data_IF_200440361642
#
_entry.id   IF_200440361642
#
_cell.length_a   1.000
_cell.length_b   1.000
_cell.length_c   1.000
_cell.angle_alpha   90.00
_cell.angle_beta   90.00
_cell.angle_gamma   90.00
#
_symmetry.space_group_name_H-M   'P 1'
#
loop_
_entity.id
_entity.type
_entity.pdbx_description
1 polymer ?
#
# COMPACT_ATOMS: atom_id res chain seq x y z
N UNK A 1 -29.56 30.83 -25.11
CA UNK A 1 -29.20 29.04 -24.60
C UNK A 1 -27.73 28.92 -24.70
N UNK A 2 -27.26 29.55 -23.96
CA UNK A 2 -25.47 29.25 -23.82
C UNK A 2 -25.00 29.08 -22.54
N UNK A 3 -25.92 28.13 -22.03
CA UNK A 3 -25.72 27.67 -20.40
C UNK A 3 -25.72 26.06 -20.44
N UNK A 4 -25.48 25.15 -21.25
CA UNK A 4 -24.58 23.88 -21.25
C UNK A 4 -23.57 23.32 -21.67
N UNK A 5 -23.00 23.78 -22.63
CA UNK A 5 -21.45 23.10 -22.76
C UNK A 5 -20.14 23.63 -21.75
N UNK A 6 -20.66 24.81 -21.17
CA UNK A 6 -19.77 25.33 -20.19
C UNK A 6 -19.74 23.98 -18.99
N UNK A 7 -20.55 23.61 -18.60
CA UNK A 7 -21.29 22.89 -17.70
C UNK A 7 -20.68 21.60 -17.60
N UNK A 8 -20.78 20.93 -18.97
CA UNK A 8 -20.20 20.18 -19.78
C UNK A 8 -18.46 19.84 -19.45
N UNK A 9 -18.17 21.04 -19.78
CA UNK A 9 -16.67 20.88 -20.05
C UNK A 9 -15.84 20.60 -18.58
N UNK A 10 -16.45 21.63 -17.49
CA UNK A 10 -16.11 21.19 -16.56
C UNK A 10 -15.77 20.02 -15.36
N UNK A 11 -17.05 19.50 -15.68
CA UNK A 11 -17.44 17.92 -15.26
C UNK A 11 -16.18 17.21 -15.79
N UNK A 12 -15.96 17.36 -17.21
CA UNK A 12 -14.56 16.23 -17.79
C UNK A 12 -13.20 16.55 -17.28
N UNK A 13 -13.21 17.95 -16.86
CA UNK A 13 -11.92 18.32 -16.39
C UNK A 13 -11.31 17.86 -14.85
N UNK A 14 -12.77 17.74 -14.56
CA UNK A 14 -12.86 17.29 -13.01
C UNK A 14 -12.54 15.84 -12.91
N UNK A 15 -13.24 15.30 -13.55
CA UNK A 15 -12.49 13.64 -13.69
C UNK A 15 -11.21 13.26 -14.22
N UNK A 16 -10.63 13.68 -15.02
CA UNK A 16 -9.72 13.93 -15.76
C UNK A 16 -8.91 13.93 -14.40
N UNK A 17 -8.77 14.87 -13.30
CA UNK A 17 -7.67 15.29 -12.69
C UNK A 17 -6.93 14.38 -11.50
N UNK A 18 -8.05 13.76 -11.10
CA UNK A 18 -7.87 11.61 -10.07
C UNK A 18 -6.67 11.07 -10.80
N UNK A 19 -6.41 11.04 -12.24
CA UNK A 19 -5.37 10.23 -12.79
C UNK A 19 -3.94 10.65 -12.94
N UNK A 20 -3.27 9.55 -12.17
CA UNK A 20 -1.51 10.37 -12.04
C UNK A 20 -0.98 9.11 -13.08
N UNK A 21 -0.34 10.13 -14.50
CA UNK A 21 0.41 9.30 -15.44
C UNK A 21 1.33 8.79 -14.83
N UNK A 22 1.15 6.89 -15.57
CA UNK A 22 2.34 6.03 -14.90
C UNK A 22 1.90 5.92 -13.64
N UNK A 23 0.69 5.73 -13.02
CA UNK A 23 0.52 5.32 -11.44
C UNK A 23 -1.20 4.54 -11.18
N UNK A 24 -1.44 5.60 -11.99
CA UNK A 24 -3.53 5.39 -11.97
C UNK A 24 -3.82 6.17 -11.29
N UNK A 25 -5.25 5.99 -11.32
CA UNK A 25 -6.27 6.17 -10.20
C UNK A 25 -5.72 6.22 -8.61
N UNK A 26 -5.60 6.81 -7.67
CA UNK A 26 -5.44 6.75 -6.25
C UNK A 26 -6.74 6.57 -5.58
N UNK A 27 -6.51 6.10 -4.70
CA UNK A 27 -8.16 5.27 -4.31
C UNK A 27 -7.03 5.65 -2.69
N UNK A 28 -6.49 5.15 -2.12
CA UNK A 28 -6.35 5.16 -0.20
C UNK A 28 -4.61 5.43 -0.54
N UNK A 29 -4.52 5.94 1.05
CA UNK A 29 -2.47 6.40 1.06
C UNK A 29 -2.87 6.38 2.80
N UNK A 30 -2.28 5.60 3.40
CA UNK A 30 -1.84 4.77 4.98
C UNK A 30 -0.61 5.04 5.12
N UNK A 31 -0.35 5.94 6.39
CA UNK A 31 0.61 5.66 7.12
C UNK A 31 1.22 4.36 7.44
N UNK A 32 2.63 4.20 7.16
CA UNK A 32 3.13 2.39 7.55
C UNK A 32 3.87 2.57 9.15
N UNK A 33 3.67 2.23 10.25
CA UNK A 33 4.33 2.04 11.25
C UNK A 33 5.33 0.88 11.20
N UNK A 34 6.71 2.10 11.88
CA UNK A 34 7.78 1.25 12.17
C UNK A 34 8.23 0.96 12.82
N UNK A 35 7.46 0.41 13.75
CA UNK A 35 7.79 0.26 15.22
C UNK A 35 8.73 -0.92 15.22
N UNK A 36 8.39 -1.66 15.28
CA UNK A 36 9.43 -3.03 15.33
C UNK A 36 10.33 -3.33 14.31
N UNK A 37 10.06 -2.88 12.66
CA UNK A 37 11.28 -2.99 11.90
C UNK A 37 10.76 -2.36 10.90
N UNK A 38 11.67 -2.28 9.70
CA UNK A 38 11.87 -2.12 8.48
C UNK A 38 10.88 -2.89 7.39
N UNK A 39 10.44 -2.86 6.09
CA UNK A 39 9.93 -3.62 5.48
C UNK A 39 11.20 -4.25 4.95
N UNK A 40 10.88 -5.80 4.65
CA UNK A 40 11.19 -6.83 4.11
C UNK A 40 12.38 -6.37 2.73
N UNK A 41 11.15 -6.23 2.04
CA UNK A 41 11.99 -5.70 0.80
C UNK A 41 13.15 -4.10 0.44
N UNK A 42 12.77 -3.75 2.12
CA UNK A 42 14.14 -3.01 2.06
C UNK A 42 15.19 -2.93 2.63
N UNK A 43 14.82 -3.86 3.75
CA UNK A 43 15.82 -4.27 4.85
C UNK A 43 15.83 -5.76 4.80
N UNK A 44 16.08 -6.23 3.94
CA UNK A 44 16.00 -7.71 4.11
C UNK A 44 16.11 -8.48 5.09
N UNK A 45 17.99 -8.46 5.93
CA UNK A 45 18.29 -8.55 6.98
C UNK A 45 18.11 -8.29 8.22
N UNK A 46 17.17 -7.08 8.20
CA UNK A 46 17.03 -6.18 9.56
C UNK A 46 18.14 -5.63 10.85
N UNK A 47 18.78 -5.52 9.53
CA UNK A 47 20.32 -4.53 10.42
C UNK A 47 19.61 -2.87 10.88
N UNK A 48 18.79 -2.39 9.70
CA UNK A 48 18.85 -1.07 10.22
C UNK A 48 17.71 -0.85 11.26
N UNK A 49 18.12 0.04 12.17
CA UNK A 49 16.72 0.55 13.48
C UNK A 49 15.93 1.16 12.56
N UNK A 50 14.43 1.26 12.89
CA UNK A 50 13.22 1.90 11.89
C UNK A 50 13.50 3.28 12.74
N UNK A 51 14.27 3.50 13.37
CA UNK A 51 13.93 5.03 14.29
C UNK A 51 14.14 5.70 13.23
N UNK A 52 13.06 7.03 13.79
CA UNK A 52 13.13 7.99 12.66
C UNK A 52 13.13 8.15 11.02
N UNK A 53 12.87 6.43 10.69
CA UNK A 53 12.35 6.25 9.18
C UNK A 53 10.90 6.96 9.06
N UNK A 54 10.26 6.66 8.09
CA UNK A 54 8.73 7.06 7.84
C UNK A 54 8.34 6.33 6.48
N UNK A 55 7.33 5.52 6.48
CA UNK A 55 6.86 4.76 5.01
C UNK A 55 5.64 5.24 4.73
N UNK A 56 5.20 5.34 3.57
CA UNK A 56 3.89 5.55 3.34
C UNK A 56 3.42 4.86 1.97
N UNK A 57 2.02 4.02 2.02
CA UNK A 57 1.63 3.07 1.35
C UNK A 57 0.34 3.64 0.49
N UNK A 58 0.64 3.74 -0.94
CA UNK A 58 -0.81 3.87 -1.92
C UNK A 58 -1.15 3.27 -2.80
N UNK A 59 -2.32 2.80 -2.67
CA UNK A 59 -3.20 2.20 -3.11
C UNK A 59 -3.72 2.63 -4.46
N UNK A 60 -3.96 2.59 -5.73
CA UNK A 60 -4.19 2.63 -6.92
C UNK A 60 -5.01 1.58 -7.89
N UNK A 61 -6.25 1.62 -8.10
CA UNK A 61 -7.88 1.10 -8.42
C UNK A 61 -7.27 1.26 -10.28
N UNK A 62 -6.83 1.87 -10.63
CA UNK A 62 -6.40 1.20 -12.57
C UNK A 62 -5.03 1.83 -13.15
N UNK A 63 -4.41 1.18 -13.13
CA UNK A 63 -4.21 -0.52 -12.90
C UNK A 63 -4.41 -0.58 -11.45
N UNK A 64 -4.86 -1.74 -11.01
CA UNK A 64 -4.90 -1.74 -9.15
C UNK A 64 -2.98 -2.39 -9.08
N UNK A 65 -2.37 -1.48 -8.31
CA UNK A 65 -1.49 -1.19 -7.47
C UNK A 65 -0.70 -0.67 -6.60
N UNK A 66 0.09 -0.74 -5.40
CA UNK A 66 0.49 -0.72 -4.22
C UNK A 66 1.71 0.27 -4.79
N UNK A 67 1.79 1.26 -4.00
CA UNK A 67 3.04 1.95 -3.91
C UNK A 67 3.46 2.81 -2.63
N UNK A 68 5.15 2.06 -2.41
CA UNK A 68 5.58 2.28 -0.65
C UNK A 68 6.52 3.29 -1.09
N UNK A 69 6.56 4.49 -0.37
CA UNK A 69 7.40 5.18 -0.03
C UNK A 69 8.27 5.39 0.96
N UNK A 70 9.40 4.85 1.39
CA UNK A 70 10.51 5.20 2.36
C UNK A 70 11.27 6.47 2.87
N UNK A 71 11.12 7.03 3.82
CA UNK A 71 12.10 8.34 3.50
C UNK A 71 13.44 7.88 4.98
N UNK A 72 13.88 8.48 4.79
CA UNK A 72 15.35 8.11 6.22
C UNK A 72 14.87 9.61 6.98
N UNK A 73 15.83 8.98 8.44
CA UNK A 73 15.31 10.10 9.37
C UNK A 73 15.72 11.88 9.18
N UNK A 74 16.49 11.71 7.67
CA UNK A 74 16.98 13.01 6.82
C UNK A 74 15.65 13.60 6.30
N UNK A 75 14.98 12.83 6.32
CA UNK A 75 13.65 13.10 5.07
C UNK A 75 13.80 12.43 3.52
N UNK A 76 15.27 12.04 3.27
CA UNK A 76 15.17 11.60 1.88
C UNK A 76 14.69 10.65 1.68
N UNK A 77 14.34 10.50 0.49
CA UNK A 77 13.27 9.59 -0.23
C UNK A 77 14.39 7.93 -0.33
N UNK A 78 14.39 7.83 0.45
CA UNK A 78 15.49 6.03 0.12
C UNK A 78 14.79 4.68 -0.62
N UNK A 79 13.18 4.83 -1.03
CA UNK A 79 12.69 3.95 -1.54
C UNK A 79 11.62 4.72 -2.33
N UNK A 80 11.36 4.16 -3.26
CA UNK A 80 10.01 4.77 -4.10
C UNK A 80 9.86 3.67 -5.02
N UNK A 81 9.18 2.63 -4.80
CA UNK A 81 8.14 2.08 -6.05
C UNK A 81 7.10 0.92 -5.75
N UNK A 82 6.75 1.04 -7.32
CA UNK A 82 5.32 0.87 -7.22
C UNK A 82 5.01 -0.76 -7.92
N UNK A 83 3.96 -1.69 -7.43
CA UNK A 83 3.95 -2.88 -7.89
C UNK A 83 2.96 -3.25 -7.78
N UNK A 84 2.37 -4.54 -7.45
CA UNK A 84 1.21 -4.99 -7.81
C UNK A 84 1.48 -5.60 -6.19
N UNK A 85 -0.06 -5.56 -5.79
CA UNK A 85 -0.38 -6.21 -4.10
C UNK A 85 -1.50 -7.45 -4.42
N UNK A 86 -1.70 -8.52 -3.48
CA UNK A 86 -2.55 -9.13 -3.52
C UNK A 86 -3.62 -9.28 -1.94
N UNK A 87 -4.78 -9.47 -1.80
CA UNK A 87 -5.15 -10.08 -0.31
C UNK A 87 -4.53 -10.96 0.35
N UNK A 88 -4.03 -10.97 1.06
CA UNK A 88 -3.66 -12.44 2.24
C UNK A 88 -4.67 -13.71 2.07
N UNK A 89 -4.03 -14.71 1.70
CA UNK A 89 -5.04 -15.92 1.87
C UNK A 89 -5.81 -16.47 2.76
N UNK A 90 -5.30 -16.09 4.17
CA UNK A 90 -6.47 -15.72 5.70
C UNK A 90 -7.51 -14.80 5.13
N UNK A 91 -7.52 -13.82 4.37
CA UNK A 91 -8.57 -13.08 4.08
C UNK A 91 -9.62 -13.79 3.70
N UNK A 92 -10.39 -13.13 4.00
CA UNK A 92 -12.01 -13.45 3.77
C UNK A 92 -12.32 -12.78 2.39
N UNK A 93 -12.32 -14.11 1.22
CA UNK A 93 -12.18 -13.91 -0.14
C UNK A 93 -13.48 -12.93 -0.45
N UNK A 94 -14.14 -13.49 0.14
CA UNK A 94 -15.86 -12.61 -0.33
C UNK A 94 -16.45 -11.67 0.31
N UNK A 95 -15.49 -11.15 1.51
CA UNK A 95 -15.44 -9.90 2.05
C UNK A 95 -14.35 -9.03 2.56
N UNK A 96 -13.46 -9.22 1.88
CA UNK A 96 -11.96 -8.47 2.48
C UNK A 96 -11.58 -7.42 3.03
N UNK A 97 -12.78 -6.42 2.44
CA UNK A 97 -13.05 -4.90 3.52
C UNK A 97 -13.88 -5.23 4.32
N UNK A 98 -14.30 -5.60 4.60
CA UNK A 98 -15.28 -5.51 5.86
C UNK A 98 -15.30 -5.94 7.01
N UNK A 99 -13.97 -6.57 7.69
CA UNK A 99 -13.65 -7.47 8.53
C UNK A 99 -11.84 -6.98 9.11
N UNK A 100 -11.85 -6.63 10.45
CA UNK A 100 -10.66 -6.38 10.50
C UNK A 100 -10.02 -7.59 11.76
N UNK A 101 -9.18 -7.86 12.03
CA UNK A 101 -7.61 -7.11 11.07
C UNK A 101 -7.65 -7.80 9.42
N UNK A 102 -7.15 -7.12 8.38
CA UNK A 102 -7.25 -7.31 7.01
C UNK A 102 -5.34 -7.87 6.98
N UNK A 103 -5.54 -8.50 5.71
CA UNK A 103 -4.18 -8.11 5.48
C UNK A 103 -3.89 -8.13 4.38
N UNK A 104 -2.25 -7.42 3.29
CA UNK A 104 -2.03 -7.14 1.97
C UNK A 104 -0.91 -7.76 1.80
N UNK A 105 -0.55 -8.61 1.01
CA UNK A 105 0.79 -9.05 0.43
C UNK A 105 1.41 -7.90 -0.50
N UNK A 106 2.87 -7.44 -0.24
CA UNK A 106 3.23 -6.62 -0.98
C UNK A 106 4.67 -7.15 -1.27
N UNK A 107 5.05 -7.51 -2.85
CA UNK A 107 6.20 -7.99 -2.89
C UNK A 107 7.33 -6.69 -4.20
N UNK A 108 8.08 -6.47 -3.74
CA UNK A 108 9.46 -5.74 -4.50
C UNK A 108 10.41 -6.45 -4.88
N UNK A 109 10.98 -6.31 -6.00
CA UNK A 109 12.32 -7.31 -6.72
C UNK A 109 11.99 -9.11 -5.70
N UNK A 110 10.79 -9.41 -5.77
CA UNK A 110 10.71 -10.74 -5.48
C UNK A 110 10.73 -10.80 -3.96
N UNK A 111 10.74 -9.64 -3.22
CA UNK A 111 11.23 -9.56 -1.42
C UNK A 111 9.62 -9.31 -1.19
N UNK A 112 9.00 -10.47 -0.37
CA UNK A 112 7.39 -10.34 0.07
C UNK A 112 7.49 -9.75 1.45
N UNK A 113 6.37 -8.48 1.78
CA UNK A 113 6.33 -8.65 3.13
C UNK A 113 4.58 -8.71 3.27
N UNK A 114 3.82 -8.49 4.50
CA UNK A 114 2.53 -8.39 4.94
C UNK A 114 2.38 -7.27 5.58
N UNK A 115 1.33 -6.36 5.47
CA UNK A 115 1.14 -5.40 5.73
C UNK A 115 -0.47 -5.58 6.14
N UNK A 116 -0.75 -5.24 7.63
CA UNK A 116 -1.86 -5.48 8.49
C UNK A 116 -2.34 -3.78 8.40
N UNK A 117 -3.98 -3.95 8.55
CA UNK A 117 -4.48 -3.12 8.82
C UNK A 117 -5.23 -3.55 9.97
N UNK A 118 -5.04 -2.93 10.89
CA UNK A 118 -5.97 -3.77 12.39
C UNK A 118 -7.08 -3.42 12.75
N UNK A 119 -7.80 -2.27 11.77
CA UNK A 119 -9.37 -1.25 11.97
C UNK A 119 -9.19 -0.60 11.39
N UNK A 120 -10.30 -0.23 11.02
CA UNK A 120 -10.59 1.44 9.65
C UNK A 120 -10.10 2.58 9.96
N UNK A 121 -8.58 2.65 9.93
CA UNK A 121 -7.39 3.74 10.56
C UNK A 121 -6.64 3.88 9.22
N UNK A 122 -5.90 5.16 9.31
CA UNK A 122 -5.16 5.27 8.06
C UNK A 122 -4.19 5.26 8.46
N UNK A 123 -3.79 3.54 9.16
CA UNK A 123 -2.35 2.83 9.47
C UNK A 123 -2.08 1.51 9.39
N UNK A 124 -1.19 1.29 8.82
CA UNK A 124 -0.57 0.12 8.29
C UNK A 124 0.36 -0.24 9.18
N UNK A 125 0.74 -2.08 9.76
CA UNK A 125 1.61 -2.41 10.69
C UNK A 125 2.22 -3.53 9.46
N UNK A 126 3.26 -3.84 10.17
CA UNK A 126 4.46 -4.60 9.53
C UNK A 126 3.80 -6.02 10.72
N UNK A 127 3.38 -6.82 10.01
CA UNK A 127 3.56 -8.43 10.59
C UNK A 127 4.35 -10.17 10.87
N UNK A 128 4.80 -9.93 12.06
CA UNK A 128 5.51 -11.48 11.90
C UNK A 128 4.65 -12.60 12.13
N UNK A 129 3.54 -12.37 12.16
CA UNK A 129 2.59 -13.61 12.54
C UNK A 129 2.97 -14.77 11.91
N UNK A 130 3.65 -15.90 12.41
CA UNK A 130 4.35 -16.55 12.08
C UNK A 130 3.04 -17.64 10.84
N UNK A 131 1.61 -17.55 11.39
CA UNK A 131 0.55 -18.41 10.83
C UNK A 131 -0.02 -17.73 9.28
N UNK A 132 0.88 -16.56 9.20
CA UNK A 132 0.14 -15.67 8.07
C UNK A 132 1.49 -15.95 6.97
N UNK A 133 2.70 -16.26 7.34
CA UNK A 133 3.67 -15.96 6.36
C UNK A 133 3.51 -17.68 6.31
N UNK A 134 3.38 -18.82 6.95
CA UNK A 134 3.19 -20.64 6.90
C UNK A 134 1.89 -20.28 5.68
N UNK A 135 0.80 -19.58 5.30
CA UNK A 135 -0.02 -19.64 4.60
C UNK A 135 0.43 -19.00 2.88
N UNK A 136 1.41 -18.08 3.00
CA UNK A 136 1.55 -17.87 2.03
C UNK A 136 2.15 -19.02 1.09
N UNK A 137 3.20 -20.05 1.89
CA UNK A 137 4.11 -21.26 1.62
C UNK A 137 3.26 -22.49 1.91
N UNK A 138 2.46 -23.70 1.73
CA UNK A 138 1.23 -24.31 2.32
C UNK A 138 1.97 -25.55 2.01
N UNK A 139 3.58 -25.18 1.72
CA UNK A 139 4.03 -27.47 1.44
C UNK A 139 5.72 -27.30 1.70
N UNK A 140 6.03 -26.30 2.82
CA UNK A 140 7.20 -26.49 3.24
C UNK A 140 7.36 -26.95 4.64
#
# INVERSE_FOLDING_TARGET
MHSRAFTSIVFLVVLSSCYVPGRGYPESQFDLVLESRLPKFFDPGGHISPVGYKARVEYYSSPESVRVIIRDPSGHKVFDKQDKFSWHPLDDKDHPAAHFPSYVVVSFDGVVDILEQRRAELFLYLTDEKRLWDALNPGT
#
